data_IF_988963254600
#
_entry.id   IF_988963254600
#
_cell.length_a   1.000
_cell.length_b   1.000
_cell.length_c   1.000
_cell.angle_alpha   90.00
_cell.angle_beta   90.00
_cell.angle_gamma   90.00
#
_symmetry.space_group_name_H-M   'P 1'
#
loop_
_entity.id
_entity.type
_entity.pdbx_description
1 polymer ?
2 non-polymer ?
3 water ?
#
# COMPACT_ATOMS: atom_id res chain seq x y z
N UNK A 10 8.31 6.05 -14.14
CA UNK A 10 8.55 4.60 -14.39
C UNK A 10 7.23 3.87 -14.07
N UNK A 11 6.96 3.74 -12.76
CA UNK A 11 5.77 3.18 -12.20
C UNK A 11 5.36 4.09 -11.02
N UNK A 12 4.19 3.86 -10.43
CA UNK A 12 3.75 4.70 -9.34
C UNK A 12 3.00 3.88 -8.28
N UNK A 13 2.95 4.44 -7.10
CA UNK A 13 2.29 3.78 -5.98
C UNK A 13 0.90 4.21 -5.89
N UNK A 14 0.03 3.21 -5.92
CA UNK A 14 -1.39 3.38 -5.76
C UNK A 14 -1.72 4.20 -4.53
N UNK A 15 -1.05 3.92 -3.40
CA UNK A 15 -1.43 4.52 -2.10
C UNK A 15 -1.10 5.99 -1.97
N UNK A 16 0.02 6.42 -2.52
CA UNK A 16 0.52 7.74 -2.25
C UNK A 16 0.81 8.52 -3.55
N UNK A 17 0.66 7.92 -4.73
CA UNK A 17 1.02 8.54 -6.02
C UNK A 17 2.42 8.87 -6.36
N UNK A 18 3.36 8.50 -5.50
CA UNK A 18 4.75 8.68 -5.79
C UNK A 18 5.24 7.76 -6.91
N UNK A 19 6.15 8.27 -7.72
CA UNK A 19 6.75 7.58 -8.81
C UNK A 19 8.10 6.97 -8.45
N UNK A 20 8.40 5.86 -9.08
CA UNK A 20 9.65 5.15 -8.88
C UNK A 20 10.14 4.67 -10.21
N UNK A 21 11.46 4.49 -10.32
CA UNK A 21 12.04 4.04 -11.58
C UNK A 21 11.67 2.63 -11.97
N UNK A 22 11.45 1.75 -11.00
CA UNK A 22 11.01 0.40 -11.35
C UNK A 22 10.15 -0.27 -10.30
N UNK A 23 9.52 -1.36 -10.70
CA UNK A 23 8.64 -2.10 -9.80
C UNK A 23 9.29 -2.70 -8.56
N UNK A 24 10.53 -3.15 -8.69
CA UNK A 24 11.27 -3.66 -7.55
C UNK A 24 11.40 -2.63 -6.48
N UNK A 25 11.77 -1.40 -6.88
CA UNK A 25 11.87 -0.29 -5.93
C UNK A 25 10.45 0.06 -5.36
N UNK A 26 9.47 0.13 -6.23
CA UNK A 26 8.10 0.34 -5.82
C UNK A 26 7.67 -0.66 -4.71
N UNK A 27 7.90 -1.94 -4.94
CA UNK A 27 7.48 -3.01 -3.95
C UNK A 27 8.16 -2.79 -2.65
N UNK A 28 9.46 -2.48 -2.64
CA UNK A 28 10.09 -2.17 -1.36
C UNK A 28 9.53 -0.95 -0.62
N UNK A 29 9.19 0.09 -1.39
CA UNK A 29 8.54 1.26 -0.83
C UNK A 29 7.18 0.87 -0.27
N UNK A 30 6.42 0.00 -0.94
CA UNK A 30 5.07 -0.32 -0.46
C UNK A 30 5.20 -1.04 0.88
N UNK A 31 6.17 -1.99 0.94
CA UNK A 31 6.41 -2.71 2.19
C UNK A 31 6.83 -1.86 3.31
N UNK A 32 7.61 -0.84 3.02
CA UNK A 32 8.09 0.06 4.05
C UNK A 32 7.14 1.11 4.53
N UNK A 33 6.34 1.69 3.63
CA UNK A 33 5.54 2.83 4.00
C UNK A 33 4.06 2.49 4.18
N UNK A 34 3.60 1.40 3.57
CA UNK A 34 2.18 1.02 3.59
C UNK A 34 1.84 -0.30 4.21
N UNK A 35 2.74 -1.28 4.17
CA UNK A 35 2.44 -2.63 4.65
C UNK A 35 3.24 -2.95 5.93
N UNK A 36 3.82 -1.94 6.54
CA UNK A 36 4.57 -2.09 7.79
C UNK A 36 3.72 -1.94 9.03
N UNK A 37 3.88 -2.90 9.91
CA UNK A 37 3.26 -2.86 11.23
C UNK A 37 3.82 -1.73 12.06
N UNK A 38 2.98 -0.79 12.50
CA UNK A 38 3.49 0.33 13.31
C UNK A 38 4.06 -0.06 14.67
N UNK A 39 3.71 -1.21 15.23
CA UNK A 39 4.09 -1.56 16.58
C UNK A 39 5.44 -2.25 16.52
N UNK A 40 5.56 -3.28 15.71
CA UNK A 40 6.83 -4.02 15.61
C UNK A 40 7.68 -3.80 14.38
N UNK A 41 7.16 -3.11 13.38
CA UNK A 41 7.89 -2.81 12.15
C UNK A 41 8.09 -3.99 11.21
N UNK A 42 7.40 -5.10 11.43
CA UNK A 42 7.40 -6.15 10.44
C UNK A 42 6.80 -5.59 9.15
N UNK A 43 7.42 -5.91 8.03
CA UNK A 43 6.92 -5.57 6.70
C UNK A 43 6.12 -6.71 6.10
N UNK A 44 4.82 -6.56 5.98
CA UNK A 44 4.01 -7.57 5.34
C UNK A 44 3.97 -7.36 3.85
N UNK A 45 3.40 -8.32 3.14
CA UNK A 45 3.46 -8.29 1.65
C UNK A 45 2.26 -7.58 1.04
N UNK A 46 1.18 -7.34 1.79
CA UNK A 46 0.01 -6.57 1.30
C UNK A 46 -0.56 -5.77 2.47
N UNK A 47 -1.44 -4.83 2.14
CA UNK A 47 -2.06 -3.96 3.16
C UNK A 47 -3.02 -4.81 3.99
N UNK A 48 -3.77 -5.72 3.37
CA UNK A 48 -4.60 -6.70 4.05
C UNK A 48 -3.83 -7.59 5.08
N UNK A 49 -2.69 -8.10 4.60
CA UNK A 49 -1.75 -8.83 5.42
C UNK A 49 -1.28 -8.02 6.63
N UNK A 50 -0.91 -6.76 6.40
CA UNK A 50 -0.53 -5.86 7.48
C UNK A 50 -1.68 -5.75 8.47
N UNK A 51 -2.93 -5.51 8.01
CA UNK A 51 -4.02 -5.21 8.96
C UNK A 51 -4.32 -6.47 9.78
N UNK A 52 -4.23 -7.66 9.15
CA UNK A 52 -4.47 -8.93 9.84
C UNK A 52 -3.38 -9.20 10.89
N UNK A 53 -2.13 -8.95 10.52
CA UNK A 53 -1.04 -9.01 11.47
C UNK A 53 -1.29 -8.14 12.71
N UNK A 54 -1.58 -6.87 12.54
CA UNK A 54 -1.74 -5.95 13.65
C UNK A 54 -2.85 -6.42 14.58
N UNK A 55 -3.93 -6.85 13.99
CA UNK A 55 -5.03 -7.38 14.72
C UNK A 55 -4.68 -8.64 15.49
N UNK A 56 -4.16 -9.63 14.81
CA UNK A 56 -3.85 -10.87 15.43
C UNK A 56 -2.73 -10.87 16.44
N UNK A 57 -1.70 -10.12 16.18
CA UNK A 57 -0.57 -10.11 17.05
C UNK A 57 -0.70 -9.08 18.14
N UNK A 58 -1.19 -7.91 17.82
CA UNK A 58 -1.21 -6.81 18.72
C UNK A 58 -2.60 -6.39 19.20
N UNK A 59 -3.64 -7.01 18.66
CA UNK A 59 -5.06 -6.77 18.92
C UNK A 59 -5.63 -5.44 18.51
N UNK A 60 -4.90 -4.72 17.68
CA UNK A 60 -5.30 -3.42 17.26
C UNK A 60 -5.99 -3.44 15.90
N UNK A 61 -7.03 -2.60 15.74
CA UNK A 61 -7.83 -2.54 14.55
C UNK A 61 -7.24 -1.47 13.66
N UNK A 62 -6.78 -1.83 12.46
CA UNK A 62 -6.31 -0.88 11.48
C UNK A 62 -7.27 -0.90 10.29
N UNK A 63 -7.85 0.23 9.98
CA UNK A 63 -8.73 0.32 8.86
C UNK A 63 -8.23 1.27 7.83
N UNK A 64 -7.08 1.92 8.04
CA UNK A 64 -6.56 2.81 7.00
C UNK A 64 -5.13 2.40 6.77
N UNK A 65 -4.76 2.33 5.51
CA UNK A 65 -3.38 2.11 5.13
C UNK A 65 -2.55 3.29 5.53
N UNK A 66 -1.40 3.05 6.19
CA UNK A 66 -0.55 4.12 6.61
C UNK A 66 0.04 4.89 5.42
N UNK A 67 0.20 6.21 5.57
CA UNK A 67 0.85 7.09 4.56
C UNK A 67 0.12 7.14 3.21
N UNK A 68 -1.17 6.81 3.17
CA UNK A 68 -1.92 6.78 1.96
C UNK A 68 -2.76 8.08 1.80
N UNK A 69 -3.01 8.47 0.56
CA UNK A 69 -4.05 9.47 0.26
C UNK A 69 -5.41 9.00 0.75
N UNK A 70 -6.26 9.94 1.23
CA UNK A 70 -7.55 9.50 1.82
C UNK A 70 -8.40 8.69 0.85
N UNK A 71 -8.33 8.97 -0.45
CA UNK A 71 -9.11 8.12 -1.35
C UNK A 71 -8.49 6.71 -1.60
N UNK A 72 -7.29 6.45 -1.12
CA UNK A 72 -6.58 5.21 -1.42
C UNK A 72 -6.35 4.43 -0.19
N UNK A 73 -7.03 4.77 0.88
CA UNK A 73 -6.61 4.26 2.17
C UNK A 73 -7.28 2.96 2.58
N UNK A 74 -8.13 2.38 1.76
CA UNK A 74 -8.74 1.11 2.13
C UNK A 74 -7.76 -0.10 2.11
N UNK A 75 -7.87 -0.92 3.15
CA UNK A 75 -7.06 -2.14 3.29
C UNK A 75 -7.56 -3.27 2.45
N UNK A 76 -8.71 -3.10 1.78
CA UNK A 76 -9.38 -4.21 1.14
C UNK A 76 -8.96 -4.49 -0.35
N UNK A 77 -8.34 -3.53 -1.00
CA UNK A 77 -7.86 -3.71 -2.36
C UNK A 77 -6.46 -4.31 -2.29
N UNK A 78 -6.23 -5.32 -3.10
CA UNK A 78 -4.95 -6.01 -3.11
C UNK A 78 -3.97 -5.45 -4.18
N UNK A 79 -2.90 -4.81 -3.75
CA UNK A 79 -2.00 -4.09 -4.68
C UNK A 79 -0.65 -4.72 -4.45
N UNK A 80 0.01 -5.22 -5.49
CA UNK A 80 1.37 -5.74 -5.39
C UNK A 80 2.19 -5.07 -6.49
N UNK A 81 3.00 -4.07 -6.14
CA UNK A 81 3.65 -3.17 -7.13
C UNK A 81 2.56 -2.50 -7.91
N UNK A 82 2.56 -2.69 -9.25
CA UNK A 82 1.49 -2.17 -10.14
C UNK A 82 0.32 -3.10 -10.32
N UNK A 83 0.46 -4.33 -9.83
CA UNK A 83 -0.57 -5.34 -9.97
C UNK A 83 -1.74 -5.06 -9.02
N UNK A 84 -2.94 -5.01 -9.63
CA UNK A 84 -4.20 -4.77 -8.94
C UNK A 84 -4.75 -3.38 -8.97
N UNK A 85 -4.01 -2.41 -9.52
CA UNK A 85 -4.45 -1.02 -9.52
C UNK A 85 -5.67 -0.94 -10.44
N UNK A 86 -6.76 -0.32 -9.98
CA UNK A 86 -7.92 -0.20 -10.89
C UNK A 86 -7.61 0.62 -12.13
N UNK A 87 -8.10 0.20 -13.29
CA UNK A 87 -7.82 1.01 -14.53
C UNK A 87 -8.13 2.55 -14.49
N UNK A 88 -9.13 2.94 -13.71
CA UNK A 88 -9.48 4.36 -13.49
C UNK A 88 -8.34 5.12 -12.79
N UNK A 89 -7.63 4.43 -11.89
CA UNK A 89 -6.62 5.09 -11.11
C UNK A 89 -5.35 5.24 -11.95
N UNK A 90 -5.05 4.24 -12.77
CA UNK A 90 -3.98 4.38 -13.80
C UNK A 90 -4.21 5.59 -14.68
N UNK A 91 -5.47 5.78 -15.07
CA UNK A 91 -5.87 6.88 -15.95
C UNK A 91 -5.63 8.23 -15.29
N UNK A 92 -6.29 8.43 -14.16
CA UNK A 92 -6.16 9.63 -13.42
C UNK A 92 -4.68 9.98 -13.18
N UNK A 93 -3.83 8.97 -12.90
CA UNK A 93 -2.43 9.30 -12.56
C UNK A 93 -1.69 9.81 -13.80
N UNK A 94 -1.85 9.14 -14.94
CA UNK A 94 -0.98 9.41 -16.09
C UNK A 94 -1.34 10.59 -17.00
N UNK A 95 -2.53 11.15 -16.85
CA UNK A 95 -2.77 12.55 -17.21
C UNK A 95 -2.92 13.42 -15.96
N UNK A 96 -4.17 13.57 -15.49
CA UNK A 96 -4.59 14.54 -14.44
C UNK A 96 -3.57 14.88 -13.32
X LIG B 1 3.66 -6.12 14.46
X LIG C 1 3.31 4.81 -1.62
#
# INVERSE_FOLDING_TARGET
XGKKKKRVEKVFCYYCDREFDDEKILVQHQKAKHFKCHVCHKKLSTAGGMAIHVLQVHKESVTKVPNAKPERESTEIEIFGMQGIPPDVLAAHYGE
ZN ZN
ZN ZN
#
